data_IF_054296160246
#
_entry.id   IF_054296160246
#
_cell.length_a   1.000
_cell.length_b   1.000
_cell.length_c   1.000
_cell.angle_alpha   90.00
_cell.angle_beta   90.00
_cell.angle_gamma   90.00
#
_symmetry.space_group_name_H-M   'P 1'
#
loop_
_entity.id
_entity.type
_entity.pdbx_description
1 polymer ?
#
# COMPACT_ATOMS: atom_id res chain seq x y z
N UNK A 1 12.14 44.43 -30.75
CA UNK A 1 11.57 44.06 -29.28
C UNK A 1 12.83 44.56 -27.82
N UNK A 2 11.76 45.09 -26.92
CA UNK A 2 12.48 45.74 -26.05
C UNK A 2 12.46 45.66 -24.63
N UNK A 3 13.55 45.38 -24.22
CA UNK A 3 14.08 44.25 -23.22
C UNK A 3 12.92 44.68 -22.02
N UNK A 4 12.06 45.41 -21.98
CA UNK A 4 10.46 45.34 -21.33
C UNK A 4 9.36 44.62 -21.18
N UNK A 5 9.26 44.41 -22.73
CA UNK A 5 8.60 43.61 -23.25
C UNK A 5 8.75 41.76 -22.97
N UNK A 6 10.02 41.94 -23.09
CA UNK A 6 10.81 40.04 -22.57
C UNK A 6 10.62 40.20 -21.35
N UNK A 7 10.60 40.80 -20.43
CA UNK A 7 10.81 40.73 -18.72
C UNK A 7 9.24 40.60 -18.54
N UNK A 8 8.29 41.10 -19.04
CA UNK A 8 6.78 40.96 -18.98
C UNK A 8 6.46 39.98 -19.64
N UNK A 9 7.20 39.33 -20.74
CA UNK A 9 6.54 37.95 -20.95
C UNK A 9 6.76 36.57 -20.11
N UNK A 10 8.21 36.99 -19.76
CA UNK A 10 8.78 35.82 -18.08
C UNK A 10 8.29 36.00 -17.12
N UNK A 11 7.89 36.79 -16.54
CA UNK A 11 6.99 37.35 -15.28
C UNK A 11 5.57 36.23 -15.64
N UNK A 12 5.22 36.89 -16.35
CA UNK A 12 3.82 36.39 -16.81
C UNK A 12 3.66 34.44 -17.06
N UNK A 13 5.04 34.12 -17.70
CA UNK A 13 5.00 32.69 -17.61
C UNK A 13 5.70 31.73 -16.33
N UNK A 14 6.25 32.42 -15.36
CA UNK A 14 6.70 31.96 -14.02
C UNK A 14 5.51 32.00 -13.37
N UNK A 15 4.77 32.87 -13.23
CA UNK A 15 3.71 33.34 -12.24
C UNK A 15 2.40 31.89 -13.01
N UNK A 16 2.20 31.96 -14.52
CA UNK A 16 1.31 30.85 -14.58
C UNK A 16 1.90 29.62 -14.11
N UNK A 17 3.22 29.23 -14.62
CA UNK A 17 4.14 27.64 -13.72
C UNK A 17 3.51 27.81 -12.97
N UNK A 18 3.64 28.55 -11.72
CA UNK A 18 3.84 28.62 -10.30
C UNK A 18 2.34 28.28 -9.83
N UNK A 19 1.46 28.54 -10.63
CA UNK A 19 -0.10 28.58 -10.34
C UNK A 19 -0.47 27.52 -10.82
N UNK A 20 -0.09 26.52 -11.41
CA UNK A 20 -0.34 25.36 -12.45
C UNK A 20 0.07 24.50 -10.98
N UNK A 21 1.55 24.33 -11.00
CA UNK A 21 1.80 23.69 -9.89
C UNK A 21 1.25 23.62 -8.55
N UNK A 22 0.83 24.65 -8.26
CA UNK A 22 0.21 24.60 -6.63
C UNK A 22 -1.19 24.12 -7.12
N UNK A 23 -2.24 24.55 -8.18
CA UNK A 23 -3.48 23.66 -8.33
C UNK A 23 -2.75 21.68 -8.90
N UNK A 24 -1.71 21.86 -9.26
CA UNK A 24 -1.66 20.04 -9.04
C UNK A 24 -1.19 19.57 -7.98
N UNK A 25 -0.54 20.44 -7.13
CA UNK A 25 -0.39 19.90 -5.14
C UNK A 25 -1.64 20.04 -4.84
N UNK A 26 -2.87 20.99 -4.72
CA UNK A 26 -4.16 21.09 -3.70
C UNK A 26 -4.47 19.44 -5.01
N UNK A 27 -4.57 19.88 -5.94
CA UNK A 27 -5.24 18.34 -6.73
C UNK A 27 -4.98 16.96 -6.04
N UNK A 28 -3.55 17.18 -6.25
CA UNK A 28 -2.85 15.90 -5.43
C UNK A 28 -3.41 15.59 -4.12
N UNK A 29 -3.03 16.31 -3.29
CA UNK A 29 -3.74 16.89 -1.87
C UNK A 29 -5.20 16.43 -1.52
N UNK A 30 -5.99 17.05 -2.89
CA UNK A 30 -7.42 16.75 -2.83
C UNK A 30 -7.70 14.75 -2.60
N UNK A 31 -7.12 14.57 -3.47
CA UNK A 31 -7.02 12.96 -4.20
C UNK A 31 -6.68 11.93 -3.28
N UNK A 32 -5.22 12.46 -2.18
CA UNK A 32 -5.23 11.64 -1.54
C UNK A 32 -5.41 11.80 -0.33
N UNK A 33 -6.39 12.54 0.24
CA UNK A 33 -7.78 13.34 1.07
C UNK A 33 -8.63 11.99 1.00
N UNK A 34 -8.57 11.87 -0.36
CA UNK A 34 -10.01 11.02 -0.47
C UNK A 34 -9.70 9.79 -0.29
N UNK A 35 -8.64 9.90 -1.14
CA UNK A 35 -8.38 7.69 -1.22
C UNK A 35 -8.08 7.79 0.77
N UNK A 36 -7.66 8.47 1.14
CA UNK A 36 -7.46 8.16 2.66
C UNK A 36 -8.73 8.15 3.63
N UNK A 37 -10.09 8.71 3.40
CA UNK A 37 -11.02 8.89 3.69
C UNK A 37 -11.95 8.00 3.38
N UNK A 38 -11.89 7.00 2.11
CA UNK A 38 -12.33 6.16 1.57
C UNK A 38 -11.85 4.28 2.11
N UNK A 39 -10.55 5.06 2.43
CA UNK A 39 -9.78 3.59 3.15
C UNK A 39 -10.25 3.47 4.60
N UNK A 40 -10.42 4.70 5.37
CA UNK A 40 -11.06 4.71 6.51
C UNK A 40 -12.72 4.01 6.58
N UNK A 41 -13.04 4.69 5.80
CA UNK A 41 -14.24 4.26 5.83
C UNK A 41 -14.35 2.73 5.34
N UNK A 42 -13.92 2.13 4.78
CA UNK A 42 -13.53 0.46 4.57
C UNK A 42 -13.23 0.15 5.67
N UNK A 43 -12.08 0.47 6.16
CA UNK A 43 -11.92 -0.09 7.49
C UNK A 43 -13.30 0.01 8.63
N UNK A 44 -13.50 1.29 8.79
CA UNK A 44 -14.68 1.36 9.62
C UNK A 44 -15.68 0.28 9.34
N UNK A 45 -16.67 -0.17 8.22
CA UNK A 45 -17.46 -0.98 7.74
C UNK A 45 -16.79 -2.41 8.04
N UNK A 46 -15.46 -2.44 7.76
CA UNK A 46 -14.92 -3.80 7.66
C UNK A 46 -15.28 -4.62 8.81
N UNK A 47 -15.22 -3.71 10.13
CA UNK A 47 -15.05 -3.69 11.69
C UNK A 47 -16.72 -4.12 12.29
N UNK A 48 -16.89 -3.37 11.76
CA UNK A 48 -18.34 -3.53 11.86
C UNK A 48 -19.54 -4.67 11.36
N UNK A 49 -18.65 -4.86 10.65
CA UNK A 49 -19.23 -6.22 9.69
C UNK A 49 -18.72 -7.36 10.72
N UNK A 50 -17.58 -7.39 11.13
CA UNK A 50 -17.14 -8.31 11.67
C UNK A 50 -17.42 -8.53 12.64
N UNK A 51 -17.88 -7.64 13.73
CA UNK A 51 -17.97 -7.85 14.84
C UNK A 51 -20.16 -8.02 15.06
N UNK A 52 -20.24 -7.76 14.15
CA UNK A 52 -22.04 -8.58 13.74
C UNK A 52 -21.80 -9.80 13.39
N UNK A 53 -20.92 -10.37 12.29
CA UNK A 53 -20.69 -11.57 12.09
C UNK A 53 -19.92 -12.43 13.22
N UNK A 54 -19.34 -11.78 14.01
CA UNK A 54 -18.43 -12.20 15.69
C UNK A 54 -19.24 -12.79 16.66
N UNK A 55 -20.91 -11.70 16.39
CA UNK A 55 -22.09 -12.35 17.43
C UNK A 55 -22.95 -13.44 16.63
N UNK A 56 -22.69 -13.46 15.40
CA UNK A 56 -23.60 -14.70 14.88
C UNK A 56 -23.09 -15.73 14.97
N UNK A 57 -21.60 -15.83 14.54
CA UNK A 57 -20.51 -16.77 15.24
C UNK A 57 -20.91 -17.33 16.70
N UNK A 58 -21.19 -15.93 17.62
CA UNK A 58 -21.85 -16.87 19.03
C UNK A 58 -22.72 -18.03 19.43
N UNK A 59 -24.31 -17.68 18.14
CA UNK A 59 -25.18 -17.83 18.37
C UNK A 59 -25.07 -19.04 17.88
N UNK A 60 -24.46 -19.34 16.77
CA UNK A 60 -24.20 -20.48 15.81
C UNK A 60 -23.80 -21.23 16.60
N UNK A 61 -22.56 -21.23 17.23
CA UNK A 61 -21.89 -21.94 18.70
C UNK A 61 -22.68 -22.33 19.69
N UNK A 62 -23.88 -21.64 20.44
CA UNK A 62 -24.82 -21.90 21.24
C UNK A 62 -25.85 -23.11 20.52
N UNK A 63 -26.13 -22.67 19.13
CA UNK A 63 -27.26 -23.29 18.29
C UNK A 63 -26.56 -24.54 18.27
N UNK A 64 -25.37 -24.80 17.65
CA UNK A 64 -24.93 -26.04 17.79
C UNK A 64 -24.45 -26.76 18.68
N UNK A 65 -24.26 -26.05 20.15
CA UNK A 65 -24.07 -27.37 21.34
C UNK A 65 -25.57 -27.57 21.54
N UNK A 66 -26.54 -26.63 21.74
CA UNK A 66 -28.14 -27.24 22.02
C UNK A 66 -28.03 -28.05 20.93
N UNK A 67 -27.51 -28.21 19.66
CA UNK A 67 -28.11 -29.56 19.32
C UNK A 67 -27.67 -31.04 18.97
N UNK A 68 -26.42 -30.67 19.46
CA UNK A 68 -25.76 -31.96 20.02
C UNK A 68 -26.03 -32.68 20.81
N UNK A 69 -26.43 -31.63 22.63
CA UNK A 69 -27.01 -32.32 23.48
C UNK A 69 -28.16 -32.96 23.49
N UNK A 70 -28.69 -33.52 22.28
CA UNK A 70 -29.75 -34.37 21.95
C UNK A 70 -29.11 -35.97 22.07
N UNK A 71 -27.71 -35.72 21.88
CA UNK A 71 -26.81 -37.37 21.48
C UNK A 71 -25.79 -37.44 22.25
N UNK A 72 -25.71 -36.27 23.04
CA UNK A 72 -24.15 -36.65 24.46
C UNK A 72 -24.01 -35.60 25.28
N UNK A 73 -23.65 -35.83 26.43
CA UNK A 73 -24.07 -34.61 27.46
C UNK A 73 -23.95 -33.44 27.16
N UNK A 74 -24.26 -32.18 27.95
CA UNK A 74 -23.94 -30.81 27.95
C UNK A 74 -22.63 -30.49 28.04
N UNK A 75 -21.63 -31.03 28.55
CA UNK A 75 -20.41 -30.51 29.12
C UNK A 75 -19.26 -31.34 27.46
N UNK A 76 -20.15 -32.38 26.97
CA UNK A 76 -19.48 -33.00 25.99
C UNK A 76 -19.63 -32.10 25.11
N UNK A 77 -20.72 -31.39 24.49
CA UNK A 77 -21.48 -31.04 23.16
C UNK A 77 -20.95 -29.46 23.22
N UNK A 78 -20.41 -28.97 24.11
CA UNK A 78 -19.58 -27.69 24.55
C UNK A 78 -18.52 -27.76 24.41
N UNK A 79 -17.37 -29.25 24.52
CA UNK A 79 -16.28 -29.08 24.32
C UNK A 79 -15.83 -29.48 22.74
N UNK A 80 -16.80 -30.28 22.16
CA UNK A 80 -17.15 -30.81 20.48
C UNK A 80 -16.88 -29.26 20.39
N UNK A 81 -18.03 -28.55 20.46
CA UNK A 81 -18.08 -27.17 19.29
C UNK A 81 -16.89 -26.35 19.57
N UNK A 82 -16.52 -26.03 20.74
CA UNK A 82 -15.04 -25.37 21.55
C UNK A 82 -13.88 -25.90 20.59
N UNK A 83 -13.77 -27.04 20.39
CA UNK A 83 -12.75 -28.00 19.56
C UNK A 83 -13.06 -27.46 18.24
N UNK A 84 -13.75 -27.33 17.45
CA UNK A 84 -14.06 -26.96 16.27
C UNK A 84 -13.53 -26.07 15.78
N UNK A 85 -14.32 -24.68 16.84
CA UNK A 85 -14.16 -23.49 16.95
C UNK A 85 -12.69 -22.76 16.81
N UNK A 86 -11.84 -23.88 17.60
CA UNK A 86 -10.45 -23.64 17.99
C UNK A 86 -9.57 -23.80 16.61
N UNK A 87 -9.82 -25.28 15.90
CA UNK A 87 -9.10 -25.64 14.75
C UNK A 87 -9.65 -24.76 13.92
N UNK A 88 -10.97 -24.07 13.65
CA UNK A 88 -10.99 -23.19 12.84
C UNK A 88 -10.32 -21.63 12.52
N UNK A 89 -10.32 -21.18 13.87
CA UNK A 89 -9.67 -19.98 14.61
C UNK A 89 -8.12 -20.30 14.33
N UNK A 90 -7.58 -21.17 14.89
CA UNK A 90 -6.45 -21.86 14.83
C UNK A 90 -5.53 -21.76 13.24
N UNK A 91 -6.24 -22.06 12.30
CA UNK A 91 -6.35 -21.82 10.93
C UNK A 91 -6.47 -20.52 10.29
N UNK A 92 -7.53 -19.57 10.37
CA UNK A 92 -7.78 -18.34 10.15
C UNK A 92 -6.30 -17.17 10.98
N UNK A 93 -5.84 -17.79 12.00
CA UNK A 93 -4.79 -16.99 13.12
C UNK A 93 -3.39 -17.23 11.97
N UNK A 94 -3.27 -18.49 11.64
CA UNK A 94 -2.18 -19.08 11.00
C UNK A 94 -2.17 -17.94 9.54
N UNK A 95 -3.31 -18.11 8.67
CA UNK A 95 -3.44 -16.90 7.47
C UNK A 95 -3.44 -15.81 7.86
N UNK A 96 -3.78 -15.42 8.75
CA UNK A 96 -3.60 -13.74 9.19
C UNK A 96 -1.86 -13.94 9.73
N UNK A 97 -1.09 -14.25 10.29
CA UNK A 97 0.41 -14.42 10.30
C UNK A 97 0.83 -14.24 9.09
N UNK A 98 0.78 -15.35 7.96
CA UNK A 98 1.41 -15.28 6.61
C UNK A 98 0.78 -13.94 6.39
N UNK A 99 0.06 -13.46 6.18
CA UNK A 99 -0.43 -12.16 5.35
C UNK A 99 0.06 -10.57 6.14
N UNK A 100 0.49 -11.04 7.36
CA UNK A 100 1.17 -9.83 8.08
C UNK A 100 2.82 -10.30 8.20
N UNK A 101 3.14 -10.81 7.85
CA UNK A 101 4.54 -11.43 7.31
C UNK A 101 5.19 -10.19 6.67
N UNK A 102 6.17 -9.79 6.75
CA UNK A 102 6.62 -8.69 6.31
C UNK A 102 7.25 -9.01 4.70
N UNK A 103 7.05 -10.58 4.25
CA UNK A 103 7.69 -11.24 3.04
C UNK A 103 6.34 -10.92 2.14
N UNK A 104 5.46 -10.42 2.35
CA UNK A 104 3.70 -10.22 1.65
C UNK A 104 3.84 -8.73 1.35
N UNK A 105 3.79 -7.96 2.50
CA UNK A 105 4.08 -6.48 2.74
C UNK A 105 5.19 -5.87 1.73
N UNK A 106 6.43 -6.97 1.81
CA UNK A 106 7.54 -6.39 0.51
C UNK A 106 7.29 -6.15 -0.75
N UNK A 107 6.84 -5.44 -1.57
CA UNK A 107 6.69 -4.64 -2.65
C UNK A 107 7.91 -5.28 -3.69
N UNK A 108 7.80 -6.48 -4.15
CA UNK A 108 8.63 -7.22 -5.10
C UNK A 108 9.11 -6.01 -5.86
N UNK A 109 7.91 -5.44 -6.94
CA UNK A 109 7.86 -4.83 -8.31
C UNK A 109 8.69 -3.49 -7.83
N UNK A 110 8.12 -2.70 -6.90
CA UNK A 110 8.74 -1.67 -6.62
C UNK A 110 10.23 -1.58 -5.90
N UNK A 111 10.42 -2.65 -5.10
CA UNK A 111 11.89 -2.89 -5.16
C UNK A 111 13.29 -2.76 -6.34
N UNK A 112 12.25 -3.63 -6.98
CA UNK A 112 13.21 -3.92 -8.51
C UNK A 112 13.19 -2.91 -9.22
N UNK A 113 12.02 -1.79 -9.19
CA UNK A 113 12.17 -0.65 -9.75
C UNK A 113 13.40 0.44 -9.81
N UNK A 114 13.12 0.03 -8.32
CA UNK A 114 14.11 1.69 -7.74
C UNK A 114 15.69 1.25 -7.90
N UNK A 115 15.91 -0.05 -7.73
CA UNK A 115 17.14 -0.72 -8.07
C UNK A 115 17.79 -0.89 -9.82
N UNK A 116 16.68 -0.62 -10.83
CA UNK A 116 16.86 -0.45 -11.95
C UNK A 116 17.35 1.25 -12.18
N UNK A 117 16.59 1.92 -11.59
CA UNK A 117 16.84 3.69 -11.83
C UNK A 117 18.10 3.56 -11.06
N UNK A 118 18.81 3.09 -9.87
CA UNK A 118 19.72 3.06 -9.04
C UNK A 118 20.84 2.91 -10.60
N UNK A 119 20.52 1.27 -11.34
CA UNK A 119 21.80 0.76 -12.20
C UNK A 119 21.91 1.83 -13.51
N UNK A 120 20.53 2.28 -13.65
CA UNK A 120 20.85 3.27 -14.89
C UNK A 120 21.39 4.30 -14.33
N UNK A 121 21.29 5.05 -13.26
CA UNK A 121 21.75 6.37 -12.82
C UNK A 121 23.35 6.09 -12.74
N UNK A 122 23.60 5.30 -12.36
CA UNK A 122 25.18 4.61 -12.57
C UNK A 122 26.10 4.68 -13.78
N UNK A 123 25.32 4.24 -14.21
CA UNK A 123 25.54 3.76 -15.95
C UNK A 123 25.94 5.15 -16.50
N UNK A 124 24.52 6.25 -16.30
CA UNK A 124 24.80 7.40 -17.02
C UNK A 124 26.13 8.06 -16.29
N UNK A 125 26.44 8.38 -15.48
CA UNK A 125 27.69 9.08 -14.69
C UNK A 125 29.00 7.69 -14.72
N UNK A 126 28.85 6.97 -15.42
CA UNK A 126 29.98 6.80 -15.85
C UNK A 126 30.92 6.01 -17.08
N UNK A 127 29.31 6.52 -18.49
CA UNK A 127 29.20 6.85 -19.44
C UNK A 127 30.14 8.13 -20.15
N UNK A 128 29.53 9.08 -19.13
CA UNK A 128 30.27 10.36 -19.53
C UNK A 128 31.67 10.59 -19.24
N UNK A 129 32.26 9.91 -17.86
CA UNK A 129 33.76 9.61 -17.74
C UNK A 129 34.69 8.91 -18.72
N UNK A 130 34.23 8.46 -20.04
CA UNK A 130 34.62 7.30 -20.40
C UNK A 130 35.02 8.21 -21.88
N UNK A 131 33.49 8.93 -22.40
CA UNK A 131 34.10 9.97 -23.35
C UNK A 131 35.00 11.20 -23.47
N UNK A 132 34.95 11.55 -21.83
CA UNK A 132 35.92 12.36 -21.80
C UNK A 132 37.15 11.93 -21.56
N UNK A 133 37.38 10.81 -21.44
CA UNK A 133 38.58 10.13 -21.28
C UNK A 133 39.35 9.82 -22.91
N UNK A 134 38.47 9.75 -23.93
CA UNK A 134 38.68 9.36 -24.94
C UNK A 134 39.30 11.04 -25.81
N UNK A 135 38.84 12.26 -25.47
CA UNK A 135 38.70 13.45 -25.97
C UNK A 135 40.07 13.65 -25.47
N UNK A 136 40.81 13.87 -24.14
CA UNK A 136 41.68 14.61 -23.75
C UNK A 136 43.06 13.09 -23.63
N UNK A 137 42.87 12.26 -24.45
CA UNK A 137 44.11 10.90 -24.70
C UNK A 137 44.05 11.43 -26.44
N UNK A 138 43.10 12.20 -27.09
CA UNK A 138 43.50 12.00 -28.42
C UNK A 138 43.76 13.41 -29.38
N UNK A 139 43.97 14.66 -27.67
CA UNK A 139 44.89 15.87 -28.17
C UNK A 139 46.07 15.56 -27.75
N UNK A 140 46.98 14.59 -27.68
CA UNK A 140 48.23 14.57 -27.07
C UNK A 140 48.82 13.37 -28.78
N UNK A 141 48.52 14.27 -29.42
CA UNK A 141 49.91 13.69 -31.04
C UNK A 141 50.34 14.48 -31.14
#
# INVERSE_FOLDING_TARGET
>A
MNATEIKMHAQGLLDDTISLFRKELELARAELSQKVSQAQSGIISMMAGALIAFVGVIFLGHSATALLENYVSPSGAALIVALVFLVIGGFLLMSARESLSGKALKPHRTIQSVEEMAAHARNATSGQNREFKRETTTGKV
#
